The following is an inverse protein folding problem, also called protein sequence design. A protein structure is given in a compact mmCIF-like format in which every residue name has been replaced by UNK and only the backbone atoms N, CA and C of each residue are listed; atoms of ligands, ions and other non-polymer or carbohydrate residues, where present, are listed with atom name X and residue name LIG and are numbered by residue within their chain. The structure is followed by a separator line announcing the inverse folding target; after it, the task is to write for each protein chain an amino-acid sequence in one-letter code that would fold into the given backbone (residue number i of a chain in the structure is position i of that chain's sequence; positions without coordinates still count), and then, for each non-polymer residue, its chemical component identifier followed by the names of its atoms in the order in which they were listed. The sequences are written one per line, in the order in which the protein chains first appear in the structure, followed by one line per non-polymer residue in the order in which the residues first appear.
data_IF_727821353871
#
_entry.id   IF_727821353871
#
_cell.length_a   1.000
_cell.length_b   1.000
_cell.length_c   1.000
_cell.angle_alpha   90.00
_cell.angle_beta   90.00
_cell.angle_gamma   90.00
#
_symmetry.space_group_name_H-M   'P 1'
#
loop_
_entity.id
_entity.type
_entity.pdbx_description
1 polymer ?
#
# COMPACT_ATOMS: atom_id res chain seq x y z
N UNK A 1 -15.07 16.22 7.09
CA UNK A 1 -15.79 16.66 5.93
C UNK A 1 -15.84 16.01 4.73
N UNK A 2 -17.32 15.79 3.94
CA UNK A 2 -17.54 14.57 2.89
C UNK A 2 -16.88 15.72 2.22
N UNK A 3 -16.06 15.46 0.83
CA UNK A 3 -15.34 15.64 -0.29
C UNK A 3 -16.44 16.57 -1.09
N UNK A 4 -16.03 18.17 -1.44
CA UNK A 4 -16.91 18.38 -2.62
C UNK A 4 -16.95 17.21 -4.04
N UNK A 5 -17.93 17.79 -4.80
CA UNK A 5 -18.55 16.86 -6.38
C UNK A 5 -17.24 16.95 -7.26
N UNK A 6 -16.50 18.71 -7.17
CA UNK A 6 -15.43 19.03 -7.70
C UNK A 6 -14.28 17.75 -7.40
N UNK A 7 -13.86 17.88 -6.16
CA UNK A 7 -12.95 16.74 -5.58
C UNK A 7 -13.41 15.78 -6.24
N UNK A 8 -14.26 15.08 -6.08
CA UNK A 8 -14.37 13.58 -6.54
C UNK A 8 -14.52 13.12 -7.95
N UNK A 9 -14.40 14.90 -8.48
CA UNK A 9 -14.67 14.25 -10.21
C UNK A 9 -12.98 14.27 -10.95
N UNK A 10 -12.22 15.18 -9.64
CA UNK A 10 -10.71 15.47 -9.97
C UNK A 10 -10.23 13.73 -9.29
N UNK A 11 -10.83 13.25 -8.83
CA UNK A 11 -10.11 11.59 -8.34
C UNK A 11 -10.76 10.75 -9.49
N UNK A 12 -11.49 11.06 -10.16
CA UNK A 12 -12.48 10.07 -10.54
C UNK A 12 -11.13 10.35 -12.17
N UNK A 13 -11.10 11.46 -12.37
CA UNK A 13 -10.59 11.53 -13.66
C UNK A 13 -8.85 11.27 -13.24
N UNK A 14 -8.19 11.45 -12.44
CA UNK A 14 -6.69 11.04 -11.82
C UNK A 14 -6.82 9.25 -11.70
N UNK A 15 -7.60 9.02 -11.70
CA UNK A 15 -7.52 7.40 -11.30
C UNK A 15 -7.98 6.81 -12.73
N UNK A 16 -8.29 7.33 -13.55
CA UNK A 16 -8.92 6.67 -14.90
C UNK A 16 -7.82 6.82 -16.03
N UNK A 17 -6.96 8.06 -15.63
CA UNK A 17 -5.71 8.26 -16.49
C UNK A 17 -4.95 7.42 -16.21
N UNK A 18 -4.47 6.74 -15.16
CA UNK A 18 -3.61 6.20 -14.67
C UNK A 18 -3.96 4.78 -14.07
N UNK A 19 -4.83 4.51 -14.11
CA UNK A 19 -5.58 2.86 -14.18
C UNK A 19 -6.28 2.68 -15.45
N UNK A 20 -6.41 1.15 -16.23
CA UNK A 20 -6.53 1.00 -17.17
C UNK A 20 -7.82 0.11 -16.46
N UNK A 21 -9.45 -0.22 -17.61
CA UNK A 21 -10.46 -1.13 -17.05
C UNK A 21 -9.55 -2.65 -16.69
N UNK A 22 -8.79 -3.17 -16.99
CA UNK A 22 -8.14 -4.43 -17.18
C UNK A 22 -7.26 -4.43 -15.93
N UNK A 23 -6.81 -3.38 -15.29
CA UNK A 23 -5.83 -3.24 -13.99
C UNK A 23 -6.32 -3.74 -12.69
N UNK A 24 -5.56 -4.75 -12.14
CA UNK A 24 -5.66 -5.13 -10.77
C UNK A 24 -6.14 -3.86 -9.88
N UNK A 25 -6.35 -3.98 -8.60
CA UNK A 25 -6.33 -2.19 -8.15
C UNK A 25 -6.81 -2.90 -6.27
N UNK A 26 -5.84 -2.70 -5.76
CA UNK A 26 -6.12 -2.60 -4.22
C UNK A 26 -6.23 -2.00 -3.48
N UNK A 27 -7.59 -1.50 -2.68
CA UNK A 27 -7.96 -0.74 -1.84
C UNK A 27 -7.57 -0.59 -0.89
N UNK A 28 -7.11 -0.44 0.18
CA UNK A 28 -6.99 -0.39 1.38
C UNK A 28 -7.26 0.28 2.59
N UNK A 29 -8.95 0.68 2.58
CA UNK A 29 -9.80 0.76 3.46
C UNK A 29 -9.40 2.27 3.37
N UNK A 30 -11.24 2.84 4.08
CA UNK A 30 -11.60 4.32 3.99
C UNK A 30 -11.66 4.71 3.01
N UNK A 31 -12.79 3.81 1.74
CA UNK A 31 -12.77 4.44 0.51
C UNK A 31 -13.59 4.93 0.29
N UNK A 32 -14.83 5.47 1.24
CA UNK A 32 -15.51 6.22 0.93
C UNK A 32 -16.31 6.53 2.07
N UNK A 33 -16.42 8.16 2.42
CA UNK A 33 -17.14 8.47 3.39
C UNK A 33 -18.80 8.75 3.30
N UNK A 34 -19.13 8.24 1.84
CA UNK A 34 -20.44 8.60 1.40
C UNK A 34 -21.40 7.55 1.33
N UNK A 35 -22.87 7.96 1.12
CA UNK A 35 -23.98 6.80 1.80
C UNK A 35 -23.48 5.49 0.60
N UNK A 36 -24.30 4.64 0.68
CA UNK A 36 -24.24 3.37 -0.68
C UNK A 36 -24.48 3.85 -1.72
N UNK A 37 -25.50 4.80 -2.07
CA UNK A 37 -25.77 5.13 -3.48
C UNK A 37 -24.99 5.89 -4.26
N UNK A 38 -24.14 7.16 -3.62
CA UNK A 38 -22.89 7.78 -4.19
C UNK A 38 -21.90 7.08 -3.93
N UNK A 39 -21.75 5.95 -3.08
CA UNK A 39 -20.57 5.42 -3.85
C UNK A 39 -20.58 4.39 -4.28
N UNK A 40 -21.64 3.48 -4.67
CA UNK A 40 -21.67 2.93 -5.71
C UNK A 40 -21.85 4.17 -7.08
N UNK A 41 -22.21 5.05 -7.48
CA UNK A 41 -21.80 5.69 -8.60
C UNK A 41 -20.63 6.21 -8.72
N UNK A 42 -20.00 6.28 -7.39
CA UNK A 42 -18.20 6.85 -7.64
C UNK A 42 -17.59 5.38 -8.07
N UNK A 43 -17.98 4.09 -7.62
CA UNK A 43 -17.27 3.16 -8.24
C UNK A 43 -17.37 2.20 -9.45
N UNK A 44 -18.87 2.99 -10.26
CA UNK A 44 -19.54 2.53 -11.59
C UNK A 44 -18.20 3.61 -12.48
N UNK A 45 -18.09 4.12 -12.06
CA UNK A 45 -17.29 5.03 -13.16
C UNK A 45 -15.69 4.75 -12.62
N UNK A 46 -14.80 4.71 -11.93
CA UNK A 46 -13.48 3.98 -11.46
C UNK A 46 -13.34 2.49 -12.62
N UNK A 47 -12.20 2.92 -13.18
CA UNK A 47 -11.57 1.65 -14.01
C UNK A 47 -10.96 0.86 -12.85
N UNK A 48 -10.52 -0.62 -13.57
CA UNK A 48 -9.87 -1.35 -12.54
C UNK A 48 -10.41 -2.54 -11.93
N UNK A 49 -10.38 -3.81 -12.04
CA UNK A 49 -10.82 -4.79 -11.09
C UNK A 49 -10.81 -4.83 -9.50
N UNK A 50 -11.42 -3.93 -8.80
CA UNK A 50 -11.22 -3.63 -7.85
C UNK A 50 -11.36 -4.71 -6.38
N UNK A 51 -10.19 -4.71 -5.48
CA UNK A 51 -10.28 -5.70 -3.79
C UNK A 51 -10.34 -5.03 -3.15
N UNK A 52 -10.86 -4.79 -2.16
CA UNK A 52 -11.04 -4.05 -0.81
C UNK A 52 -10.59 -4.96 -0.12
N UNK A 53 -9.75 -4.11 1.14
CA UNK A 53 -9.15 -4.18 1.98
C UNK A 53 -9.70 -3.47 2.82
N UNK A 54 -10.86 -3.90 4.07
CA UNK A 54 -12.00 -3.14 4.50
C UNK A 54 -11.43 -2.28 6.21
N UNK A 55 -11.97 -1.38 5.32
CA UNK A 55 -11.16 0.10 6.75
C UNK A 55 -12.47 0.17 7.83
N UNK A 56 -12.16 0.90 8.84
CA UNK A 56 -13.26 1.41 10.17
C UNK A 56 -14.45 2.39 9.13
N UNK A 57 -14.22 2.96 8.20
CA UNK A 57 -14.93 3.58 7.37
C UNK A 57 -15.86 3.15 6.26
N UNK A 58 -15.32 2.04 5.98
CA UNK A 58 -15.83 0.81 5.02
C UNK A 58 -17.21 0.74 4.98
N UNK A 59 -17.99 0.97 5.64
CA UNK A 59 -19.21 0.21 6.02
C UNK A 59 -20.66 0.65 4.90
N UNK A 60 -19.99 1.22 3.95
CA UNK A 60 -20.95 1.83 2.56
C UNK A 60 -20.78 0.98 1.42
N UNK A 61 -18.77 1.12 1.42
CA UNK A 61 -18.68 0.07 0.37
C UNK A 61 -18.76 -1.57 0.60
N UNK A 62 -18.52 -1.89 2.04
CA UNK A 62 -18.58 -3.41 2.15
C UNK A 62 -20.26 -3.66 1.68
N UNK A 63 -21.30 -2.57 1.96
CA UNK A 63 -22.59 -3.76 1.50
C UNK A 63 -22.54 -3.07 -0.02
N UNK A 64 -21.77 -3.30 -0.87
CA UNK A 64 -21.63 -3.53 -2.17
C UNK A 64 -20.72 -4.26 -2.95
N UNK A 65 -20.55 -5.46 -2.38
CA UNK A 65 -19.81 -6.34 -2.51
C UNK A 65 -20.12 -7.40 -4.29
N UNK A 66 -20.90 -6.88 -4.82
CA UNK A 66 -20.92 -7.22 -6.25
C UNK A 66 -19.90 -5.96 -7.29
N UNK A 67 -19.66 -5.10 -6.56
CA UNK A 67 -18.92 -3.38 -7.06
C UNK A 67 -17.38 -4.47 -7.48
N UNK A 68 -17.09 -5.31 -6.48
CA UNK A 68 -15.34 -5.94 -5.93
C UNK A 68 -15.54 -7.21 -5.80
N UNK A 69 -14.34 -7.64 -6.37
CA UNK A 69 -13.59 -8.67 -7.05
C UNK A 69 -13.21 -9.95 -5.75
N UNK A 70 -13.10 -9.18 -4.74
CA UNK A 70 -13.22 -9.41 -3.39
C UNK A 70 -12.89 -8.29 -2.48
N UNK A 71 -13.39 -8.96 -1.13
CA UNK A 71 -13.52 -8.50 -0.18
C UNK A 71 -12.87 -8.98 1.33
N UNK A 72 -12.25 -8.15 1.77
CA UNK A 72 -10.97 -9.12 3.12
C UNK A 72 -10.37 -8.14 4.35
N UNK A 73 -10.53 -8.64 5.45
CA UNK A 73 -9.90 -7.24 6.18
C UNK A 73 -8.59 -7.45 6.11
N UNK A 74 -7.68 -8.66 5.82
CA UNK A 74 -6.54 -9.16 5.55
C UNK A 74 -6.11 -9.91 4.13
N UNK A 75 -4.90 -9.37 3.20
CA UNK A 75 -5.19 -10.03 1.98
C UNK A 75 -3.33 -10.51 2.02
N UNK A 76 -3.13 -11.65 1.83
CA UNK A 76 -1.49 -12.21 1.16
C UNK A 76 -1.89 -12.79 -0.13
N UNK A 77 -0.64 -11.78 -0.74
CA UNK A 77 -0.54 -12.09 -1.55
C UNK A 77 0.91 -12.15 -2.14
N UNK A 78 1.76 -13.30 -2.73
CA UNK A 78 2.51 -13.52 -3.45
C UNK A 78 2.86 -13.33 -4.78
N UNK A 79 3.59 -12.22 -5.55
CA UNK A 79 3.60 -11.78 -6.54
C UNK A 79 4.88 -12.89 -7.35
N UNK A 80 4.57 -13.20 -8.08
CA UNK A 80 5.54 -14.42 -8.93
C UNK A 80 6.70 -13.77 -10.14
N UNK A 81 7.90 -13.62 -9.42
CA UNK A 81 9.00 -13.24 -10.49
C UNK A 81 8.74 -13.50 -12.11
N UNK A 82 8.17 -14.81 -12.18
CA UNK A 82 8.03 -15.41 -13.42
C UNK A 82 6.72 -15.26 -14.11
N UNK A 83 6.08 -14.23 -13.50
CA UNK A 83 4.57 -13.14 -14.19
C UNK A 83 5.10 -12.09 -13.95
N UNK A 84 6.12 -11.30 -13.91
CA UNK A 84 6.59 -9.95 -13.47
C UNK A 84 7.84 -9.85 -14.04
N UNK A 85 8.19 -9.01 -15.01
CA UNK A 85 9.71 -8.96 -15.97
C UNK A 85 10.22 -7.55 -14.82
N UNK A 86 9.45 -7.51 -13.99
CA UNK A 86 10.51 -5.82 -13.55
C UNK A 86 10.68 -6.50 -11.70
N UNK A 87 10.16 -8.33 -11.08
CA UNK A 87 10.81 -8.67 -9.71
C UNK A 87 11.89 -9.45 -10.12
N UNK A 88 13.09 -8.93 -9.63
CA UNK A 88 14.27 -9.95 -9.00
C UNK A 88 13.91 -11.23 -8.48
N UNK A 89 12.68 -11.19 -7.62
CA UNK A 89 12.15 -12.11 -6.51
C UNK A 89 10.86 -12.45 -6.23
N UNK A 90 10.50 -13.25 -5.72
CA UNK A 90 8.56 -13.43 -5.61
C UNK A 90 9.03 -12.02 -4.92
N UNK A 91 7.34 -11.38 -4.75
CA UNK A 91 7.42 -10.72 -3.98
C UNK A 91 6.22 -10.86 -3.06
N UNK A 92 6.55 -10.97 -1.48
CA UNK A 92 5.19 -11.46 -0.94
C UNK A 92 4.72 -10.26 -0.01
N UNK A 93 3.45 -9.76 -0.12
CA UNK A 93 2.78 -8.50 -0.22
C UNK A 93 1.43 -9.26 1.23
N UNK A 94 1.29 -8.60 1.91
CA UNK A 94 0.69 -8.49 3.63
C UNK A 94 0.01 -6.91 3.58
N UNK A 95 -1.41 -7.08 3.13
CA UNK A 95 -2.39 -5.90 2.72
C UNK A 95 -2.99 -5.84 4.31
N UNK A 96 -3.22 -4.96 4.88
CA UNK A 96 -4.38 -4.88 5.79
C UNK A 96 -4.69 -3.39 6.35
N UNK A 97 -5.98 -2.48 5.89
CA UNK A 97 -5.89 -1.55 6.87
C UNK A 97 -5.18 -0.61 7.58
N UNK A 98 -5.06 -1.64 8.99
CA UNK A 98 -4.80 -1.53 10.10
C UNK A 98 -2.67 -1.66 9.67
N UNK A 99 -1.75 -0.70 10.54
CA UNK A 99 -0.32 -1.35 10.40
C UNK A 99 -0.39 -2.52 11.58
N UNK A 100 0.33 -3.63 11.28
CA UNK A 100 0.56 -4.79 11.95
C UNK A 100 1.93 -4.88 12.69
N UNK A 101 2.04 -5.04 13.19
CA UNK A 101 2.95 -5.18 14.73
C UNK A 101 4.03 -6.65 14.06
N UNK A 102 3.25 -7.58 13.67
CA UNK A 102 3.76 -9.00 12.97
C UNK A 102 2.57 -9.48 12.28
N UNK A 103 3.23 -9.86 10.92
CA UNK A 103 2.56 -10.56 9.94
C UNK A 103 3.18 -11.87 9.71
N UNK A 104 2.65 -12.67 8.39
CA UNK A 104 2.56 -13.84 7.64
C UNK A 104 4.38 -13.65 7.06
N UNK A 105 5.23 -14.61 6.94
CA UNK A 105 6.49 -14.27 7.24
C UNK A 105 7.33 -13.16 7.14
N UNK A 106 7.22 -12.25 8.23
CA UNK A 106 7.61 -11.35 8.22
C UNK A 106 9.91 -11.24 8.29
N UNK A 107 9.87 -12.61 8.87
CA UNK A 107 11.30 -12.64 9.14
C UNK A 107 11.98 -13.01 7.82
N UNK A 108 11.20 -13.27 6.27
CA UNK A 108 11.89 -14.14 5.51
C UNK A 108 11.45 -12.82 4.68
N UNK A 109 11.27 -11.63 4.63
CA UNK A 109 11.36 -10.75 4.01
C UNK A 109 10.08 -10.21 2.91
N UNK A 110 8.78 -10.92 3.80
CA UNK A 110 7.54 -10.56 3.05
C UNK A 110 7.28 -9.20 3.73
N UNK A 111 6.42 -8.07 3.37
CA UNK A 111 6.35 -6.54 3.74
C UNK A 111 4.64 -6.50 4.02
N UNK A 112 4.21 -5.47 4.79
CA UNK A 112 3.26 -5.13 5.45
C UNK A 112 2.66 -3.60 4.44
N UNK A 113 1.96 -3.94 4.22
CA UNK A 113 0.85 -2.54 3.54
C UNK A 113 -0.44 -2.27 3.96
N UNK A 114 -0.19 -0.59 4.37
CA UNK A 114 -1.58 -0.45 5.12
C UNK A 114 -1.83 0.88 4.60
N UNK A 115 -3.08 1.44 5.36
CA UNK A 115 -3.40 2.49 5.49
C UNK A 115 -3.82 3.01 7.19
N UNK A 116 -4.89 3.75 7.08
CA UNK A 116 -5.21 3.95 8.22
C UNK A 116 -4.83 5.27 9.16
N UNK A 117 -3.09 5.50 9.11
CA UNK A 117 -2.63 6.13 10.08
C UNK A 117 -2.19 7.46 9.46
N UNK A 118 -2.66 7.88 7.99
CA UNK A 118 -2.54 9.30 7.89
C UNK A 118 -0.88 9.89 7.52
N UNK A 119 -0.01 8.82 7.21
CA UNK A 119 1.33 9.25 7.34
C UNK A 119 2.07 9.33 8.57
N UNK A 120 1.27 9.18 10.06
CA UNK A 120 1.77 9.17 11.33
C UNK A 120 2.90 8.68 11.69
N UNK A 121 2.86 7.10 10.76
CA UNK A 121 3.79 6.43 11.19
C UNK A 121 4.95 6.34 10.21
N UNK A 122 5.30 6.95 9.40
CA UNK A 122 5.97 6.86 7.80
C UNK A 122 7.53 7.01 8.63
N UNK A 123 7.65 7.83 9.23
CA UNK A 123 9.23 8.10 9.85
C UNK A 123 9.47 6.89 10.83
N UNK A 124 8.11 6.42 11.77
CA UNK A 124 8.67 5.18 12.51
C UNK A 124 8.82 3.82 11.38
N UNK A 125 8.13 3.55 10.46
CA UNK A 125 8.04 2.72 9.96
C UNK A 125 9.65 2.97 9.14
N UNK A 126 10.17 3.93 8.80
CA UNK A 126 11.60 4.01 8.21
C UNK A 126 12.29 3.87 9.11
N UNK A 127 12.74 4.39 9.83
CA UNK A 127 13.70 4.65 11.43
C UNK A 127 13.72 3.06 11.76
N UNK A 128 12.53 2.50 12.11
CA UNK A 128 12.70 0.78 12.18
C UNK A 128 13.28 0.29 11.50
N UNK A 129 13.55 0.48 10.11
CA UNK A 129 13.90 -0.70 9.20
C UNK A 129 12.80 -1.90 9.39
N UNK A 130 11.38 -1.42 9.79
CA UNK A 130 10.51 -2.13 9.44
C UNK A 130 9.75 -2.32 7.72
N UNK A 131 10.04 -3.93 7.10
CA UNK A 131 9.09 -3.76 5.72
C UNK A 131 7.83 -3.03 5.91
N UNK A 132 7.01 -1.84 6.29
CA UNK A 132 5.54 -1.87 6.18
C UNK A 132 5.86 -0.57 6.21
N UNK A 133 4.72 0.30 5.65
CA UNK A 133 4.66 1.17 4.73
C UNK A 133 2.67 1.79 4.77
N UNK A 134 2.93 2.50 4.83
CA UNK A 134 1.37 3.73 4.57
C UNK A 134 1.27 4.01 3.13
N UNK A 135 0.47 3.59 2.79
CA UNK A 135 -0.17 3.51 1.12
C UNK A 135 -1.40 4.41 0.97
N UNK A 136 -1.92 5.16 2.29
CA UNK A 136 -3.17 6.22 2.81
C UNK A 136 -2.53 7.55 1.38
N UNK A 137 -3.78 7.91 1.02
CA UNK A 137 -3.26 9.13 0.37
C UNK A 137 -2.68 10.52 0.82
N UNK A 138 -2.41 10.39 2.64
CA UNK A 138 -2.06 11.30 3.43
C UNK A 138 -0.38 10.74 3.66
N UNK A 139 0.29 9.50 3.29
CA UNK A 139 1.53 8.87 3.06
C UNK A 139 2.41 9.32 2.41
N UNK A 140 3.31 9.71 2.59
CA UNK A 140 4.74 9.98 1.95
C UNK A 140 4.90 9.14 0.48
N UNK A 141 4.93 8.09 0.61
CA UNK A 141 4.47 6.90 -0.60
C UNK A 141 4.00 7.97 -1.51
N UNK A 142 2.69 8.13 -0.97
CA UNK A 142 1.43 8.59 -2.19
C UNK A 142 2.23 9.55 -2.56
N UNK A 143 1.96 10.41 -1.80
CA UNK A 143 2.31 12.00 -2.11
C UNK A 143 3.27 12.23 -3.54
N UNK A 144 4.42 10.99 -3.15
CA UNK A 144 5.43 11.50 -3.78
C UNK A 144 5.41 10.90 -5.56
N UNK A 145 4.30 9.67 -5.46
CA UNK A 145 3.91 9.26 -6.49
C UNK A 145 2.76 9.16 -7.18
N UNK A 146 1.78 10.69 -6.94
CA UNK A 146 1.50 10.98 -7.93
C UNK A 146 -0.64 10.26 -6.97
N UNK A 147 -0.40 9.48 -5.73
CA UNK A 147 -1.25 9.77 -4.71
C UNK A 147 -2.25 8.06 -5.46
N UNK A 148 -1.34 7.43 -6.46
CA UNK A 148 -1.68 5.55 -7.01
C UNK A 148 -0.54 4.97 -7.06
N UNK A 149 -0.22 4.00 -6.11
CA UNK A 149 1.01 3.56 -5.92
C UNK A 149 1.11 1.65 -7.08
N UNK A 150 1.72 2.01 -8.05
CA UNK A 150 2.16 1.08 -8.71
C UNK A 150 2.73 -0.30 -8.03
N UNK A 151 2.88 -1.23 -8.62
CA UNK A 151 3.35 -2.15 -7.71
C UNK A 151 4.81 -2.53 -8.33
N UNK A 152 5.53 -2.18 -9.26
CA UNK A 152 6.73 -1.79 -9.67
C UNK A 152 7.51 -0.81 -8.54
N UNK A 153 6.31 0.51 -8.14
CA UNK A 153 7.07 1.57 -7.07
C UNK A 153 7.10 1.19 -6.02
N UNK A 154 5.86 -0.05 -5.12
CA UNK A 154 6.42 -0.35 -4.19
C UNK A 154 7.20 -1.20 -3.98
N UNK A 155 7.41 -2.37 -5.18
CA UNK A 155 8.79 -2.82 -5.01
C UNK A 155 9.92 -2.55 -4.64
N UNK A 156 10.08 -1.41 -5.44
CA UNK A 156 11.31 -1.21 -5.90
C UNK A 156 11.71 0.31 -4.08
N UNK A 157 10.78 0.53 -3.83
CA UNK A 157 10.44 1.53 -2.38
C UNK A 157 11.38 0.60 -1.28
N UNK A 158 10.46 -1.26 -1.39
CA UNK A 158 11.20 -1.69 -0.27
C UNK A 158 12.63 -2.26 -0.43
N UNK A 159 12.95 -2.40 -2.29
CA UNK A 159 14.62 -2.73 -2.09
C UNK A 159 15.44 -2.15 -2.09
N UNK A 160 15.19 -0.55 -1.75
CA UNK A 160 15.73 0.60 -1.56
C UNK A 160 15.64 0.64 0.30
N UNK A 161 14.51 0.53 1.06
CA UNK A 161 14.99 0.02 2.40
C UNK A 161 15.74 -0.84 2.96
N UNK A 162 15.59 -1.99 2.30
CA UNK A 162 16.68 -3.17 2.51
C UNK A 162 18.11 -3.26 2.48
N UNK A 163 18.39 -2.51 1.30
CA UNK A 163 19.97 -1.97 1.07
C UNK A 163 20.37 -1.16 1.75
N UNK A 164 19.16 -0.04 1.90
CA UNK A 164 20.03 1.15 2.95
C UNK A 164 19.96 0.49 4.71
N UNK A 165 19.22 -0.27 4.85
CA UNK A 165 19.12 -0.81 6.01
C UNK A 165 20.95 -1.97 6.13
N UNK A 166 20.32 -2.86 5.27
CA UNK A 166 22.05 -3.40 5.29
C UNK A 166 23.12 -2.65 4.79
N UNK A 167 23.37 -1.66 4.38
CA UNK A 167 24.52 -0.61 4.01
C UNK A 167 24.77 -0.46 5.65
N UNK A 168 23.59 0.47 6.39
CA UNK A 168 23.90 1.09 7.69
C UNK A 168 24.29 -0.44 8.30
N UNK A 169 23.93 -1.50 8.50
CA UNK A 169 24.37 -2.30 9.52
C UNK A 169 26.24 -2.46 8.75
N UNK A 170 26.28 -2.85 7.99
CA UNK A 170 27.89 -3.36 7.54
C UNK A 170 28.36 -2.38 8.24
N UNK A 171 28.05 -0.82 7.96
CA UNK A 171 29.85 0.53 8.46
C UNK A 171 29.01 0.06 10.06
N UNK A 172 28.45 0.41 10.57
CA UNK A 172 27.95 -0.32 12.11
C UNK A 172 29.06 -1.60 12.66
N UNK A 173 28.95 -2.35 11.61
CA UNK A 173 29.82 -3.42 12.15
C UNK A 173 31.41 -3.25 11.94
N UNK A 174 31.82 -2.48 10.72
CA UNK A 174 32.95 -2.18 10.41
C UNK A 174 33.65 -1.22 11.36
N UNK A 175 32.71 0.20 11.93
CA UNK A 175 33.05 0.95 13.07
C UNK A 175 33.16 0.01 14.19
N UNK A 176 32.38 -0.73 14.75
CA UNK A 176 32.86 -1.44 16.03
C UNK A 176 33.82 -2.46 16.18
N UNK A 177 34.35 -3.08 14.60
CA UNK A 177 35.29 -3.51 14.97
C UNK A 177 36.83 -3.02 14.86
N UNK A 178 36.74 -1.47 14.27
CA UNK A 178 37.84 -0.68 14.34
C UNK A 178 38.19 -0.51 15.80
N UNK A 179 37.17 -0.09 16.60
CA UNK A 179 37.32 0.14 17.83
C UNK A 179 38.09 -1.35 18.81
N UNK A 180 37.84 -2.05 18.70
CA UNK A 180 38.21 -3.69 19.50
C UNK A 180 39.89 -4.08 18.48
N UNK A 181 39.83 -2.90 18.14
CA UNK A 181 41.26 -3.70 17.28
C UNK A 181 42.53 -2.73 17.52
N UNK A 182 41.86 -1.17 18.26
CA UNK A 182 42.93 -0.07 19.08
C UNK A 182 42.99 -0.90 20.98
#
# INVERSE_FOLDING_TARGET
SKPTTLKVNNFIELWNETIAKQDVVYILGDFSFHNKQDTKKILDRLHGQKHLIIGNHDSSASKLDNMFKSMSHIKDVVFRKDTYDFLDEDFHVIMCHYPMLSWQSRNYGSVNVHGHCHGFLDKLNTDSGELRVDVGLDGELAKKSGFIISLPLLYQYFKDMTNETSLHKYVKDRIAKSLTTS
#
